data_IF_484278536670
#
_entry.id   IF_484278536670
#
_cell.length_a   1.000
_cell.length_b   1.000
_cell.length_c   1.000
_cell.angle_alpha   90.00
_cell.angle_beta   90.00
_cell.angle_gamma   90.00
#
_symmetry.space_group_name_H-M   'P 1'
#
loop_
_entity.id
_entity.type
_entity.pdbx_description
1 polymer ?
#
# COMPACT_ATOMS: atom_id res chain seq x y z
N UNK A 1 4.95 34.02 67.45
CA UNK A 1 4.27 32.94 67.18
C UNK A 1 3.35 32.92 66.27
N UNK A 2 3.15 32.85 65.00
CA UNK A 2 2.29 32.01 64.06
C UNK A 2 2.80 32.64 62.38
N UNK A 3 3.78 31.59 62.32
CA UNK A 3 4.12 31.20 60.58
C UNK A 3 3.53 30.98 59.94
N UNK A 4 2.32 31.69 58.64
CA UNK A 4 1.26 31.11 57.87
C UNK A 4 2.23 30.76 56.62
N UNK A 5 2.61 29.79 56.49
CA UNK A 5 3.26 29.08 54.95
C UNK A 5 1.66 28.92 53.95
N UNK A 6 2.06 29.69 52.73
CA UNK A 6 0.91 29.43 51.41
C UNK A 6 1.11 27.95 51.13
N UNK A 7 0.14 27.17 50.52
CA UNK A 7 0.02 25.65 50.07
C UNK A 7 0.55 25.98 48.63
N UNK A 8 1.68 25.57 48.67
CA UNK A 8 2.38 25.33 46.90
C UNK A 8 1.37 24.86 45.85
N UNK A 9 1.14 25.59 45.05
CA UNK A 9 0.32 25.02 43.28
C UNK A 9 1.26 24.21 42.55
N UNK A 10 1.31 22.52 42.55
CA UNK A 10 1.75 21.85 41.63
C UNK A 10 1.05 22.30 40.65
N UNK A 11 1.93 21.92 39.31
CA UNK A 11 1.16 22.02 38.13
C UNK A 11 0.64 20.40 37.90
N UNK A 12 -0.71 20.64 37.26
CA UNK A 12 -1.17 19.57 36.63
C UNK A 12 -0.49 19.03 34.97
N UNK A 13 0.48 18.09 35.25
CA UNK A 13 0.88 17.74 33.93
C UNK A 13 -0.23 17.30 33.50
N UNK A 14 -1.20 17.71 32.32
CA UNK A 14 -1.59 16.90 31.45
C UNK A 14 -1.09 16.35 30.47
N UNK A 15 -0.46 14.71 30.77
CA UNK A 15 0.06 14.22 29.78
C UNK A 15 -1.04 13.85 28.67
N UNK A 16 -0.80 14.41 27.73
CA UNK A 16 -1.55 14.09 26.13
C UNK A 16 -1.09 13.12 25.56
N UNK A 17 -2.37 11.86 26.11
CA UNK A 17 -1.88 10.79 25.45
C UNK A 17 -2.00 10.52 23.71
N UNK A 18 -1.17 11.09 23.32
CA UNK A 18 -1.12 11.13 21.71
C UNK A 18 -1.76 9.49 21.59
N UNK A 19 -2.71 9.76 20.39
CA UNK A 19 -3.78 8.17 20.06
C UNK A 19 -2.53 7.23 19.69
N UNK A 20 -2.23 6.46 19.81
CA UNK A 20 -1.25 5.56 19.40
C UNK A 20 -1.59 5.18 18.26
N UNK A 21 -1.25 5.62 16.82
CA UNK A 21 -1.26 5.34 15.76
C UNK A 21 -1.40 3.81 15.11
N UNK A 22 -2.05 3.04 14.97
CA UNK A 22 -2.08 1.91 14.59
C UNK A 22 -1.53 1.75 13.15
N UNK A 23 -0.27 1.66 12.82
CA UNK A 23 0.34 1.55 11.67
C UNK A 23 0.02 0.40 10.95
N UNK A 24 0.09 0.51 9.45
CA UNK A 24 -0.21 -0.72 9.03
C UNK A 24 0.68 -0.61 7.73
N UNK A 25 1.43 -2.28 7.48
CA UNK A 25 2.81 -2.34 6.37
C UNK A 25 1.32 -2.63 4.96
N UNK A 26 1.80 -1.87 4.29
CA UNK A 26 0.56 -2.37 2.89
C UNK A 26 1.46 -2.35 1.92
N UNK A 27 1.63 -3.60 1.15
CA UNK A 27 2.38 -3.85 -0.46
C UNK A 27 2.08 -2.85 -1.51
N UNK A 28 2.37 -2.06 -2.20
CA UNK A 28 1.94 -1.90 -3.76
C UNK A 28 2.63 -2.27 -4.81
N UNK A 29 2.05 -3.09 -5.78
CA UNK A 29 2.87 -3.21 -6.86
C UNK A 29 2.33 -2.51 -7.94
N UNK A 30 1.36 -1.81 -7.79
CA UNK A 30 0.90 -1.25 -9.26
C UNK A 30 0.92 0.21 -9.45
N UNK A 31 -0.56 1.23 -9.79
CA UNK A 31 0.00 2.57 -10.21
C UNK A 31 0.67 3.39 -8.64
N UNK A 32 0.69 2.71 -7.58
CA UNK A 32 0.48 3.54 -6.11
C UNK A 32 2.10 3.62 -5.90
N UNK A 33 2.79 3.19 -6.88
CA UNK A 33 4.74 2.95 -6.55
C UNK A 33 5.06 4.47 -6.54
N UNK A 34 5.74 4.62 -6.23
CA UNK A 34 6.94 5.43 -6.58
C UNK A 34 6.67 6.14 -8.61
N UNK A 35 7.04 6.72 -8.96
CA UNK A 35 6.86 6.83 -10.45
C UNK A 35 5.78 6.54 -11.34
N UNK A 36 4.53 6.31 -10.80
CA UNK A 36 3.19 5.56 -11.31
C UNK A 36 1.91 6.65 -11.01
N UNK A 37 1.41 6.57 -11.45
CA UNK A 37 0.85 7.38 -11.98
C UNK A 37 -0.76 7.91 -11.00
N UNK A 38 -0.62 7.03 -10.10
CA UNK A 38 -1.52 7.16 -8.93
C UNK A 38 -0.64 7.67 -7.47
N UNK A 39 0.61 7.22 -7.22
CA UNK A 39 1.67 7.89 -6.53
C UNK A 39 1.16 8.88 -5.91
N UNK A 40 0.68 9.94 -6.50
CA UNK A 40 0.69 11.57 -5.50
C UNK A 40 -0.26 11.66 -4.23
N UNK A 41 -1.44 10.39 -4.50
CA UNK A 41 -2.35 10.13 -3.55
C UNK A 41 -1.49 9.18 -2.17
N UNK A 42 -0.52 8.50 -2.51
CA UNK A 42 0.41 8.36 -0.73
C UNK A 42 1.49 8.97 -0.71
N UNK A 43 1.64 10.26 -1.32
CA UNK A 43 2.25 11.52 -0.89
C UNK A 43 1.03 12.61 -0.28
N UNK A 44 0.27 12.68 -0.46
CA UNK A 44 -1.17 13.99 0.19
C UNK A 44 -1.55 13.40 1.33
N UNK A 45 -0.93 14.48 2.23
CA UNK A 45 -1.06 14.83 3.71
C UNK A 45 -2.39 14.74 4.46
N UNK A 46 -3.23 15.05 2.77
CA UNK A 46 -5.36 14.68 3.11
C UNK A 46 -5.29 13.47 3.19
N UNK A 47 -4.67 12.66 2.89
CA UNK A 47 -5.35 11.17 2.91
C UNK A 47 -4.71 10.41 4.13
N UNK A 48 -3.80 10.89 4.69
CA UNK A 48 -3.36 10.80 5.75
C UNK A 48 -1.96 10.37 5.78
N UNK A 49 -0.83 9.55 6.88
CA UNK A 49 0.69 9.72 6.36
C UNK A 49 1.02 8.04 5.58
N UNK A 50 2.17 8.12 4.54
CA UNK A 50 2.18 6.85 4.31
C UNK A 50 3.98 7.09 4.16
N UNK A 51 4.74 6.08 4.68
CA UNK A 51 6.02 6.25 5.21
C UNK A 51 6.94 5.18 4.20
N UNK A 52 7.70 5.09 3.09
CA UNK A 52 7.93 4.35 2.74
C UNK A 52 9.13 3.44 3.39
N UNK A 53 9.07 2.02 3.24
CA UNK A 53 10.05 1.41 4.41
C UNK A 53 11.23 0.71 3.00
N UNK A 54 10.65 0.18 2.14
CA UNK A 54 11.34 -0.37 1.22
C UNK A 54 10.95 -1.05 0.27
N UNK A 55 11.77 -1.62 -0.71
CA UNK A 55 11.07 -2.32 -1.80
C UNK A 55 11.14 -3.93 -1.34
N UNK A 56 10.26 -4.48 -2.11
CA UNK A 56 10.39 -6.19 -1.97
C UNK A 56 9.47 -7.07 -3.08
N UNK A 57 9.40 -8.36 -2.85
CA UNK A 57 9.03 -9.28 -4.13
C UNK A 57 8.27 -10.45 -3.04
N UNK A 58 6.87 -10.31 -3.83
CA UNK A 58 6.30 -11.64 -3.16
C UNK A 58 7.08 -12.69 -3.19
N UNK A 59 7.17 -13.40 -2.41
CA UNK A 59 7.45 -15.31 -1.49
C UNK A 59 6.53 -15.96 -2.53
N UNK A 60 5.11 -16.07 -2.60
CA UNK A 60 4.30 -16.99 -3.57
C UNK A 60 4.85 -16.07 -4.85
N UNK A 61 4.21 -17.09 -5.85
CA UNK A 61 3.82 -16.52 -7.25
C UNK A 61 2.30 -15.76 -7.47
N UNK A 62 2.30 -14.92 -8.38
CA UNK A 62 0.88 -14.47 -8.12
C UNK A 62 0.69 -14.19 -9.63
N UNK A 63 -0.38 -14.29 -10.75
CA UNK A 63 -0.69 -13.40 -11.57
C UNK A 63 -0.84 -11.87 -11.67
N UNK A 64 0.08 -11.41 -11.90
CA UNK A 64 -0.20 -9.52 -12.62
C UNK A 64 -0.64 -9.35 -13.85
N UNK A 65 -1.85 -9.16 -13.87
CA UNK A 65 -2.39 -8.78 -15.33
C UNK A 65 -2.47 -7.12 -15.58
N UNK A 66 -2.14 -6.82 -16.54
CA UNK A 66 -3.07 -5.66 -17.26
C UNK A 66 -3.88 -5.39 -17.98
N UNK A 67 -5.26 -5.12 -17.40
CA UNK A 67 -7.01 -5.55 -17.89
C UNK A 67 -7.39 -4.31 -18.35
N UNK A 68 -8.64 -4.02 -18.49
CA UNK A 68 -9.68 -3.27 -18.11
C UNK A 68 -9.61 -2.35 -19.94
N UNK A 69 -10.42 -1.27 -20.17
CA UNK A 69 -9.83 -0.83 -21.33
C UNK A 69 -9.46 0.44 -20.42
N UNK A 70 -8.92 0.43 -19.64
CA UNK A 70 -8.22 1.27 -18.95
C UNK A 70 -6.56 1.11 -18.35
N UNK A 71 -6.26 -0.32 -18.82
CA UNK A 71 -4.69 -0.78 -18.74
C UNK A 71 -4.41 -0.57 -17.26
N UNK A 72 -5.12 -0.98 -16.22
CA UNK A 72 -4.93 -1.48 -14.73
C UNK A 72 -4.67 -2.35 -14.65
N UNK A 73 -3.34 -2.06 -13.66
CA UNK A 73 -2.57 -3.99 -12.75
C UNK A 73 -3.66 -4.22 -12.13
N UNK A 74 -3.90 -5.40 -12.22
CA UNK A 74 -4.36 -6.43 -11.12
C UNK A 74 -3.65 -7.64 -10.88
N UNK A 75 -3.39 -7.92 -9.40
CA UNK A 75 -2.97 -8.57 -8.89
C UNK A 75 -4.02 -10.32 -8.45
N UNK A 76 -4.02 -10.97 -9.49
CA UNK A 76 -5.54 -12.08 -9.51
C UNK A 76 -4.48 -13.14 -8.30
N UNK A 77 -5.68 -12.95 -6.99
CA UNK A 77 -5.63 -14.03 -6.08
C UNK A 77 -5.58 -15.16 -6.19
N UNK A 78 -4.40 -15.61 -6.55
CA UNK A 78 -3.96 -17.00 -7.63
C UNK A 78 -2.58 -17.88 -7.19
N UNK A 79 -2.37 -17.64 -5.60
CA UNK A 79 -1.10 -17.72 -5.09
C UNK A 79 -0.58 -19.52 -5.50
N UNK A 80 0.78 -19.06 -6.37
CA UNK A 80 1.98 -20.03 -6.89
C UNK A 80 1.31 -20.09 -8.57
N UNK A 81 0.72 -19.23 -9.12
CA UNK A 81 0.89 -19.25 -10.65
C UNK A 81 1.73 -17.61 -10.85
N UNK A 82 1.78 -17.19 -12.23
CA UNK A 82 2.09 -16.33 -12.74
C UNK A 82 3.80 -16.04 -11.96
N UNK A 83 4.20 -14.87 -11.37
CA UNK A 83 5.31 -14.36 -11.05
C UNK A 83 5.44 -14.21 -9.71
N UNK A 84 6.83 -13.98 -9.14
CA UNK A 84 6.91 -12.97 -7.66
C UNK A 84 7.07 -11.78 -8.31
N UNK A 85 5.95 -10.88 -7.42
CA UNK A 85 5.77 -9.96 -8.06
C UNK A 85 6.81 -8.55 -6.70
N UNK A 86 6.89 -7.76 -8.09
CA UNK A 86 7.97 -6.97 -7.20
C UNK A 86 7.16 -5.67 -6.66
N UNK A 87 7.10 -4.42 -6.00
CA UNK A 87 6.76 -3.72 -5.24
C UNK A 87 7.62 -2.86 -4.11
N UNK A 88 6.86 -2.18 -3.96
CA UNK A 88 7.25 -1.09 -2.73
C UNK A 88 6.38 -0.88 -1.16
N UNK A 89 6.73 -1.66 -0.27
CA UNK A 89 6.22 -0.96 1.03
C UNK A 89 6.43 0.09 1.95
N UNK A 90 5.24 0.19 2.54
CA UNK A 90 4.94 1.60 2.98
C UNK A 90 4.80 1.43 4.27
N UNK A 91 4.53 1.84 5.42
CA UNK A 91 3.83 2.04 6.40
C UNK A 91 2.80 2.79 6.61
N UNK A 92 1.36 3.15 6.81
CA UNK A 92 0.58 3.89 6.67
C UNK A 92 -0.32 3.78 7.69
N UNK A 93 -0.59 4.80 7.96
CA UNK A 93 -1.93 5.48 9.27
C UNK A 93 -3.05 4.38 8.88
N UNK A 94 -3.95 5.07 9.92
CA UNK A 94 -5.40 4.24 9.95
C UNK A 94 -6.37 5.41 8.73
N UNK A 95 -5.61 6.64 8.54
CA UNK A 95 -6.58 7.10 8.17
C UNK A 95 -5.97 6.98 6.23
N UNK A 96 -5.02 6.84 6.13
CA UNK A 96 -4.28 6.55 4.64
C UNK A 96 -4.63 5.07 4.49
N UNK A 97 -4.91 4.04 5.47
CA UNK A 97 -5.50 2.67 4.70
C UNK A 97 -7.33 3.34 4.77
N UNK A 98 -7.74 3.93 5.03
CA UNK A 98 -9.26 3.82 5.16
C UNK A 98 -9.59 4.25 3.57
N UNK A 99 -8.44 5.44 3.39
CA UNK A 99 -8.82 6.01 2.09
C UNK A 99 -8.45 5.00 0.98
N UNK A 100 -7.02 4.28 1.19
CA UNK A 100 -6.73 3.53 0.29
C UNK A 100 -8.05 1.97 0.14
N UNK A 101 -8.67 1.93 0.72
CA UNK A 101 -9.55 0.87 1.02
C UNK A 101 -11.07 1.37 0.14
N UNK A 102 -10.80 2.76 0.04
CA UNK A 102 -12.15 3.40 -0.67
C UNK A 102 -11.31 3.56 -1.93
N UNK A 103 -10.28 4.09 -2.24
CA UNK A 103 -9.76 4.00 -3.42
C UNK A 103 -10.06 3.10 -4.09
N UNK A 104 -9.90 1.71 -3.61
CA UNK A 104 -9.43 0.60 -4.68
C UNK A 104 -10.54 -0.52 -4.61
N UNK A 105 -11.86 0.21 -4.06
CA UNK A 105 -13.30 -0.37 -3.83
C UNK A 105 -13.61 -1.08 -3.31
N UNK A 106 -13.03 -1.78 -1.99
CA UNK A 106 -13.10 -3.12 -1.34
C UNK A 106 -14.78 -2.92 -1.03
N UNK A 107 -15.07 -3.93 -1.30
CA UNK A 107 -14.44 -5.76 -1.27
C UNK A 107 -14.68 -5.58 -2.95
N UNK A 108 -15.33 -5.14 -3.71
CA UNK A 108 -16.45 -5.04 -4.81
C UNK A 108 -15.04 -5.54 -5.85
N UNK A 109 -14.04 -4.62 -6.01
CA UNK A 109 -13.39 -4.13 -7.17
C UNK A 109 -11.97 -4.99 -6.33
N UNK A 110 -11.15 -4.82 -5.57
CA UNK A 110 -10.47 -5.54 -5.40
C UNK A 110 -10.76 -6.20 -3.40
N UNK A 111 -10.04 -6.91 -2.59
CA UNK A 111 -10.43 -7.76 -1.98
C UNK A 111 -8.58 -7.29 -0.79
N UNK A 112 -8.52 -6.60 -0.21
CA UNK A 112 -7.38 -6.41 1.28
C UNK A 112 -6.91 -7.71 1.49
N UNK A 113 -5.64 -8.35 1.52
CA UNK A 113 -5.27 -9.82 1.98
C UNK A 113 -3.92 -9.97 2.53
N UNK A 114 -3.92 -10.81 3.16
CA UNK A 114 -2.16 -10.40 3.93
C UNK A 114 -1.47 -11.91 2.81
N UNK A 115 -0.10 -11.30 2.24
CA UNK A 115 0.73 -11.84 1.11
C UNK A 115 2.35 -11.21 2.23
N UNK A 116 3.08 -12.66 2.16
CA UNK A 116 4.51 -12.61 2.84
C UNK A 116 5.10 -12.23 1.77
N UNK A 117 6.40 -11.46 1.68
CA UNK A 117 7.43 -10.66 1.13
C UNK A 117 8.89 -10.83 1.44
N UNK A 118 9.39 -11.32 0.49
CA UNK A 118 11.18 -11.03 0.56
C UNK A 118 11.31 -9.71 0.55
N UNK A 119 12.45 -8.76 1.32
CA UNK A 119 12.49 -7.58 1.35
C UNK A 119 14.03 -7.63 0.73
N UNK A 120 14.08 -6.75 -0.86
CA UNK A 120 14.62 -6.30 -1.59
C UNK A 120 15.83 -5.63 -1.06
N UNK A 121 15.09 -4.19 -0.51
CA UNK A 121 16.16 -3.41 -0.26
C UNK A 121 14.71 -2.31 0.93
N UNK A 122 15.79 -2.24 2.15
CA UNK A 122 15.19 -1.06 3.01
C UNK A 122 15.23 0.25 3.39
N UNK A 123 14.91 1.24 3.24
CA UNK A 123 15.36 2.71 3.85
C UNK A 123 16.14 2.13 5.07
N UNK A 124 17.40 3.11 4.95
CA UNK A 124 17.99 3.06 6.59
C UNK A 124 17.65 3.47 7.53
N UNK A 125 16.53 4.19 7.38
CA UNK A 125 15.82 4.54 9.03
C UNK A 125 14.98 2.90 9.63
N UNK A 126 14.85 2.37 9.00
CA UNK A 126 13.59 1.03 9.33
C UNK A 126 14.97 0.03 9.48
N UNK A 127 14.42 -0.70 10.51
CA UNK A 127 15.02 -1.97 11.28
C UNK A 127 14.66 -2.89 9.99
N UNK A 128 14.39 -2.90 9.10
CA UNK A 128 13.67 -3.98 7.56
C UNK A 128 15.09 -4.70 7.24
N UNK A 129 15.57 -5.59 7.08
CA UNK A 129 17.00 -6.32 6.69
C UNK A 129 16.56 -6.78 5.65
N UNK A 130 17.43 -6.56 4.47
CA UNK A 130 17.46 -7.75 3.15
C UNK A 130 17.52 -9.03 3.11
N UNK A 131 16.69 -9.12 2.44
CA UNK A 131 16.61 -11.15 2.93
C UNK A 131 15.53 -11.77 3.79
N UNK A 132 15.10 -10.97 4.55
CA UNK A 132 13.97 -11.24 5.94
C UNK A 132 12.74 -11.52 5.16
N UNK A 133 11.81 -12.57 5.26
CA UNK A 133 10.64 -12.22 4.89
C UNK A 133 9.73 -11.45 5.99
N UNK A 134 8.75 -11.02 5.48
CA UNK A 134 7.88 -10.19 6.62
C UNK A 134 6.31 -9.61 5.89
N UNK A 135 5.01 -10.19 7.03
CA UNK A 135 3.82 -9.54 6.11
C UNK A 135 3.32 -8.17 5.88
N UNK A 136 2.67 -8.18 5.10
CA UNK A 136 2.34 -7.04 4.51
C UNK A 136 0.66 -7.01 3.51
N UNK A 137 -0.39 -6.40 3.88
CA UNK A 137 -1.82 -6.11 3.48
C UNK A 137 -1.03 -5.71 1.70
N UNK A 138 -2.36 -6.32 1.12
CA UNK A 138 -1.90 -6.00 -0.39
C UNK A 138 -3.34 -5.77 -0.91
N UNK A 139 -3.92 -5.16 -2.19
CA UNK A 139 -4.75 -5.30 -2.81
C UNK A 139 -4.65 -6.49 -3.84
N UNK A 140 -5.47 -7.31 -3.64
CA UNK A 140 -5.70 -8.65 -4.59
C UNK A 140 -6.98 -8.85 -5.23
N UNK A 141 -7.48 -9.10 -6.25
CA UNK A 141 -8.51 -9.33 -6.41
C UNK A 141 -9.23 -11.23 -7.22
N UNK A 142 -10.12 -11.19 -6.15
CA UNK A 142 -10.64 -12.66 -6.71
C UNK A 142 -11.91 -12.62 -7.61
N UNK A 143 -12.40 -10.98 -8.15
CA UNK A 143 -13.81 -10.89 -8.67
C UNK A 143 -13.05 -9.77 -10.02
N UNK A 144 -12.79 -11.31 -11.10
CA UNK A 144 -12.02 -10.74 -12.49
C UNK A 144 -13.01 -11.48 -13.42
N UNK A 145 -12.37 -11.48 -14.63
CA UNK A 145 -13.20 -11.89 -15.94
C UNK A 145 -12.15 -13.09 -16.59
N UNK A 146 -13.36 -14.21 -16.59
CA UNK A 146 -12.97 -15.44 -16.63
C UNK A 146 -11.35 -15.73 -17.56
N UNK A 147 -11.15 -14.71 -18.83
CA UNK A 147 -9.96 -14.81 -19.71
C UNK A 147 -9.04 -14.30 -18.84
N UNK A 148 -8.98 -13.43 -17.90
CA UNK A 148 -8.30 -12.85 -16.97
C UNK A 148 -6.82 -13.64 -16.57
N UNK A 149 -7.15 -14.90 -15.80
CA UNK A 149 -5.95 -15.51 -15.39
C UNK A 149 -5.18 -15.80 -16.75
N UNK A 150 -4.98 -15.95 -18.44
CA UNK A 150 -4.79 -16.29 -19.45
C UNK A 150 -4.25 -15.25 -19.60
N UNK A 151 -3.90 -13.50 -19.22
CA UNK A 151 -3.65 -12.43 -19.72
C UNK A 151 -2.06 -12.97 -19.77
N UNK A 152 -1.16 -12.18 -20.21
CA UNK A 152 0.05 -11.44 -19.99
C UNK A 152 0.43 -11.65 -18.56
N UNK A 153 1.40 -12.17 -17.79
CA UNK A 153 1.94 -11.77 -16.49
C UNK A 153 2.93 -10.84 -16.04
N UNK A 154 2.90 -9.75 -15.66
CA UNK A 154 4.18 -9.16 -15.22
C UNK A 154 4.85 -9.38 -14.06
N UNK A 155 6.44 -9.37 -13.61
CA UNK A 155 6.42 -9.57 -12.62
C UNK A 155 6.95 -7.66 -11.86
N UNK A 156 7.29 -7.13 -12.79
CA UNK A 156 6.61 -5.81 -12.04
C UNK A 156 6.52 -5.14 -13.04
N UNK A 157 5.04 -4.19 -12.56
CA UNK A 157 4.11 -3.38 -13.67
C UNK A 157 5.05 -1.89 -13.62
N UNK A 158 4.61 -1.31 -14.79
CA UNK A 158 5.11 0.29 -15.07
C UNK A 158 4.22 0.69 -16.03
N UNK A 159 3.25 1.54 -16.06
CA UNK A 159 2.67 2.22 -16.95
C UNK A 159 3.32 2.45 -17.96
N UNK A 160 5.14 2.96 -18.33
CA UNK A 160 5.53 3.30 -19.23
C UNK A 160 6.18 1.99 -20.12
N UNK A 161 6.08 0.69 -19.48
CA UNK A 161 6.98 -0.43 -20.06
C UNK A 161 6.60 -0.72 -21.21
N UNK A 162 7.33 -1.99 -21.79
CA UNK A 162 7.56 -1.88 -22.94
C UNK A 162 6.34 -2.51 -23.59
N UNK A 163 5.35 -3.36 -22.69
CA UNK A 163 3.89 -4.04 -23.09
C UNK A 163 3.08 -2.25 -24.03
N UNK A 164 3.44 -1.04 -23.99
CA UNK A 164 2.90 -0.15 -24.58
C UNK A 164 0.87 0.64 -23.61
N UNK A 165 0.56 -0.88 -22.94
CA UNK A 165 -0.37 -0.28 -22.72
C UNK A 165 -0.38 0.58 -21.33
N UNK A 166 -0.58 1.93 -21.45
CA UNK A 166 -0.05 3.15 -20.61
C UNK A 166 -1.75 2.90 -19.91
N UNK A 167 -1.75 3.52 -18.69
CA UNK A 167 -2.71 3.54 -17.42
C UNK A 167 -3.57 5.02 -17.82
N UNK A 168 -4.66 4.77 -17.65
CA UNK A 168 -6.07 5.92 -17.81
C UNK A 168 -6.51 6.38 -16.73
N UNK A 169 -5.57 7.24 -16.04
CA UNK A 169 -5.89 7.96 -15.15
C UNK A 169 -7.85 8.33 -14.42
N UNK A 170 -8.62 8.30 -13.65
CA UNK A 170 -9.85 7.92 -13.30
C UNK A 170 -10.45 9.19 -13.53
N UNK A 171 -9.76 10.47 -14.09
CA UNK A 171 -9.70 11.61 -13.98
C UNK A 171 -10.31 11.91 -15.50
N UNK A 172 -9.60 11.01 -16.44
CA UNK A 172 -9.54 10.69 -18.08
C UNK A 172 -10.46 9.53 -18.69
N UNK A 173 -11.30 8.79 -17.62
CA UNK A 173 -12.35 8.22 -17.75
C UNK A 173 -13.42 8.82 -18.52
N UNK A 174 -13.75 8.36 -19.77
CA UNK A 174 -14.84 9.00 -20.71
C UNK A 174 -16.13 8.36 -19.90
N UNK A 175 -16.94 8.90 -18.97
CA UNK A 175 -18.32 8.17 -18.53
C UNK A 175 -18.53 7.62 -19.48
N UNK A 176 -18.33 6.64 -19.67
CA UNK A 176 -19.47 5.08 -20.53
C UNK A 176 -20.86 4.67 -20.30
#
# INVERSE_FOLDING_TARGET
LQNKTEPNQFPSFFISQEPSVFMHCVFVYGSLKRGQPNHPYMTDSNNGKAEFLGTAVTVQKYPLVIATNYNMPFLLNLPGQGNRVQGEIYQVDGKMLEFLDSFENIPTMYQRTAVELEIKMADEKEKLMAGSIMEASVYSTTTYQPDWPSLPTYDNYDSNGDHGLKFMLREDRKWA
#
